data_IF_286689081600
#
_entry.id   IF_286689081600
#
_cell.length_a   1.000
_cell.length_b   1.000
_cell.length_c   1.000
_cell.angle_alpha   90.00
_cell.angle_beta   90.00
_cell.angle_gamma   90.00
#
_symmetry.space_group_name_H-M   'P 1'
#
loop_
_entity.id
_entity.type
_entity.pdbx_description
1 polymer ?
#
# COMPACT_ATOMS: atom_id res chain seq x y z
N UNK A 1 8.14 0.24 24.16
CA UNK A 1 7.85 -0.90 24.06
C UNK A 1 7.19 -1.07 22.23
N UNK A 2 7.74 -2.39 21.63
CA UNK A 2 7.27 -3.03 20.48
C UNK A 2 5.55 -3.78 21.19
N UNK A 3 4.49 -3.15 20.50
CA UNK A 3 3.22 -3.93 20.68
C UNK A 3 3.06 -4.99 20.05
N UNK A 4 2.94 -4.66 18.32
CA UNK A 4 2.36 -5.50 17.50
C UNK A 4 2.84 -5.01 16.08
N UNK A 5 2.37 -5.38 15.17
CA UNK A 5 2.45 -4.80 13.66
C UNK A 5 1.17 -3.77 13.32
N UNK A 6 1.75 -2.82 12.66
CA UNK A 6 0.83 -1.77 12.22
C UNK A 6 0.37 -2.53 10.98
N UNK A 7 1.49 -2.29 9.92
CA UNK A 7 1.21 -2.95 8.53
C UNK A 7 2.08 -3.62 8.26
N UNK A 8 1.58 -4.19 6.81
CA UNK A 8 2.56 -4.38 6.19
C UNK A 8 2.81 -3.85 4.61
N UNK A 9 3.99 -2.98 3.86
CA UNK A 9 4.04 -2.65 3.01
C UNK A 9 4.32 -3.08 1.72
N UNK A 10 3.16 -3.18 0.40
CA UNK A 10 3.64 -3.91 -0.87
C UNK A 10 3.67 -3.07 -1.72
N UNK A 11 5.28 -2.78 -2.82
CA UNK A 11 5.47 -2.03 -3.49
C UNK A 11 4.70 -2.70 -4.42
N UNK A 12 3.72 -1.79 -5.55
CA UNK A 12 2.87 -2.38 -6.53
C UNK A 12 3.33 -1.40 -7.76
N UNK A 13 3.56 -2.06 -9.34
CA UNK A 13 3.54 -1.38 -10.13
C UNK A 13 2.44 -0.21 -10.66
N UNK A 14 1.45 -0.83 -10.39
CA UNK A 14 0.00 0.21 -10.14
C UNK A 14 -1.02 0.36 -9.59
N UNK A 15 -0.98 0.97 -8.73
CA UNK A 15 -2.33 1.13 -7.35
C UNK A 15 -3.36 0.71 -7.69
N UNK A 16 -4.35 0.72 -9.05
CA UNK A 16 -5.50 0.62 -9.25
C UNK A 16 -5.80 -0.94 -9.70
N UNK A 17 -5.03 -1.55 -10.34
CA UNK A 17 -4.85 -2.90 -10.52
C UNK A 17 -4.32 -3.74 -9.45
N UNK A 18 -3.74 -3.22 -8.46
CA UNK A 18 -3.70 -3.82 -7.45
C UNK A 18 -5.03 -3.91 -6.27
N UNK A 19 -5.36 -2.46 -6.24
CA UNK A 19 -6.62 -2.67 -5.62
C UNK A 19 -7.77 -3.40 -6.12
N UNK A 20 -8.18 -3.17 -7.18
CA UNK A 20 -9.02 -4.68 -7.83
C UNK A 20 -8.41 -5.71 -7.84
N UNK A 21 -7.05 -6.17 -7.77
CA UNK A 21 -7.08 -7.74 -7.30
C UNK A 21 -7.11 -8.12 -5.48
N UNK A 22 -6.69 -7.19 -5.04
CA UNK A 22 -6.87 -7.45 -3.49
C UNK A 22 -8.47 -6.95 -3.21
N UNK A 23 -9.22 -6.59 -3.60
CA UNK A 23 -10.80 -5.96 -3.65
C UNK A 23 -11.10 -7.85 -4.32
N UNK A 24 -11.23 -8.19 -5.18
CA UNK A 24 -11.79 -9.11 -6.30
C UNK A 24 -11.57 -10.40 -5.14
N UNK A 25 -10.18 -10.80 -4.90
CA UNK A 25 -9.69 -11.68 -4.63
C UNK A 25 -9.94 -11.88 -2.94
N UNK A 26 -9.88 -11.34 -2.52
CA UNK A 26 -9.45 -10.94 -0.67
C UNK A 26 -10.82 -10.17 -0.23
N UNK A 27 -11.72 -9.55 -0.82
CA UNK A 27 -12.58 -8.79 -0.40
C UNK A 27 -12.29 -7.43 0.83
N UNK A 28 -10.89 -7.19 0.17
CA UNK A 28 -10.05 -6.01 0.99
C UNK A 28 -10.36 -4.72 0.18
N UNK A 29 -10.99 -4.20 0.84
CA UNK A 29 -11.52 -2.33 0.53
C UNK A 29 -10.10 -1.30 0.77
N UNK A 30 -9.70 -0.49 0.02
CA UNK A 30 -8.81 0.78 0.71
C UNK A 30 -9.51 1.66 1.55
N UNK A 31 -9.86 2.05 2.72
CA UNK A 31 -9.98 2.75 4.05
C UNK A 31 -9.42 4.69 3.32
N UNK A 32 -8.24 4.36 2.43
CA UNK A 32 -7.58 5.57 2.10
C UNK A 32 -6.89 5.59 0.99
N UNK A 33 -6.90 6.19 0.01
CA UNK A 33 -5.64 6.61 -0.98
C UNK A 33 -5.20 8.00 -1.37
N UNK A 34 -4.01 8.48 -1.13
CA UNK A 34 -3.94 9.03 -1.12
C UNK A 34 -1.85 9.48 -1.56
N UNK A 35 -1.87 10.66 -2.48
CA UNK A 35 -0.48 10.48 -3.51
C UNK A 35 0.59 11.76 -2.23
N UNK A 36 1.69 11.20 -1.62
CA UNK A 36 2.63 11.53 -0.60
C UNK A 36 4.20 11.71 -1.71
N UNK A 37 4.27 13.04 -2.19
CA UNK A 37 4.97 13.37 -2.86
C UNK A 37 6.74 13.75 -2.18
N UNK A 38 6.52 13.77 -0.68
CA UNK A 38 7.90 13.87 0.05
C UNK A 38 8.18 12.50 0.19
N UNK A 39 7.20 11.48 0.23
CA UNK A 39 7.62 10.25 0.21
C UNK A 39 8.06 9.44 -1.24
N UNK A 40 7.95 9.67 -2.35
CA UNK A 40 7.83 9.68 -3.66
C UNK A 40 6.62 8.12 -3.70
N UNK A 41 5.72 8.03 -3.15
CA UNK A 41 4.54 7.54 -3.87
C UNK A 41 2.82 7.48 -3.91
N UNK A 42 1.92 7.10 -4.01
CA UNK A 42 1.47 6.76 -4.54
C UNK A 42 0.60 5.69 -3.71
N UNK A 43 0.17 5.79 -2.25
CA UNK A 43 -0.49 4.61 -1.36
C UNK A 43 -2.06 4.73 -1.16
N UNK A 44 -2.24 3.36 -0.89
CA UNK A 44 -3.21 2.85 -0.17
C UNK A 44 -3.27 2.08 1.03
N UNK A 45 -3.70 2.15 1.71
CA UNK A 45 -4.59 1.74 3.21
C UNK A 45 -5.66 0.63 3.13
N UNK A 46 -5.72 -0.72 3.54
CA UNK A 46 -6.38 -1.93 3.45
C UNK A 46 -6.50 -2.72 4.30
N UNK A 47 -7.43 -2.07 5.69
CA UNK A 47 -7.29 -2.71 7.15
C UNK A 47 -7.98 -3.80 6.73
N UNK A 48 -7.12 -4.93 8.17
CA UNK A 48 -7.68 -6.31 8.36
C UNK A 48 -8.59 -6.04 9.55
N UNK A 49 -9.64 -6.64 9.49
CA UNK A 49 -11.17 -6.90 10.05
C UNK A 49 -10.52 -7.45 11.88
N UNK A 50 -9.47 -8.00 12.37
CA UNK A 50 -8.82 -7.93 13.57
C UNK A 50 -7.71 -7.35 13.69
N UNK A 51 -7.23 -6.09 13.23
CA UNK A 51 -6.32 -5.12 13.34
C UNK A 51 -5.02 -5.49 12.29
N UNK A 52 -4.40 -4.30 12.17
CA UNK A 52 -3.27 -4.38 11.62
C UNK A 52 -3.63 -3.97 9.72
N UNK A 53 -2.83 -3.22 8.84
CA UNK A 53 -3.12 -3.13 7.86
C UNK A 53 -2.44 -3.80 6.26
N UNK A 54 -2.81 -3.76 4.99
CA UNK A 54 -1.76 -3.80 3.81
C UNK A 54 -1.60 -2.67 3.73
N UNK A 55 -0.30 -2.12 3.45
CA UNK A 55 -0.43 -0.70 2.51
C UNK A 55 0.01 -0.78 1.40
N UNK A 56 -0.22 -0.53 0.25
CA UNK A 56 0.15 -1.08 -1.19
C UNK A 56 0.58 0.57 -1.44
N UNK A 57 1.86 0.58 -2.09
CA UNK A 57 2.66 1.89 -2.56
C UNK A 57 3.10 1.89 -3.98
N UNK A 58 2.83 2.31 -4.30
CA UNK A 58 3.28 2.77 -5.95
C UNK A 58 3.74 3.81 -6.27
N UNK A 59 5.01 3.55 -6.73
CA UNK A 59 6.34 4.31 -6.79
C UNK A 59 6.05 5.76 -7.97
N UNK A 60 5.77 6.89 -7.61
CA UNK A 60 5.83 8.16 -8.44
C UNK A 60 7.27 8.45 -8.52
N UNK A 61 8.19 8.26 -8.57
CA UNK A 61 9.16 8.56 -9.15
C UNK A 61 10.38 7.32 -9.09
N UNK A 62 10.62 7.53 -10.73
CA UNK A 62 11.24 5.80 -10.94
C UNK A 62 12.23 5.57 -10.58
N UNK A 63 12.80 6.63 -9.39
CA UNK A 63 14.15 6.77 -8.99
C UNK A 63 14.00 6.91 -7.68
N UNK A 64 13.04 6.93 -6.94
CA UNK A 64 13.00 6.67 -5.50
C UNK A 64 13.52 5.75 -4.79
N UNK A 65 13.69 6.06 -3.55
CA UNK A 65 14.24 4.62 -2.72
C UNK A 65 13.12 3.83 -2.31
N UNK A 66 11.54 3.77 -2.71
CA UNK A 66 10.83 2.58 -3.67
C UNK A 66 10.80 1.93 -4.67
N UNK A 67 10.57 2.60 -5.21
CA UNK A 67 10.60 2.08 -6.87
C UNK A 67 11.87 0.94 -6.98
N UNK A 68 12.85 1.10 -6.09
CA UNK A 68 13.97 -0.15 -6.37
C UNK A 68 13.50 -1.29 -5.84
N UNK A 69 11.97 -1.54 -5.71
CA UNK A 69 11.44 -2.82 -4.54
C UNK A 69 10.89 -3.67 -6.58
N UNK A 70 10.97 -3.19 -6.97
CA UNK A 70 9.86 -3.22 -8.71
C UNK A 70 11.03 -3.62 -9.89
#
# INVERSE_FOLDING_TARGET
MITGMNHVAVVVRNLDEALKMYQTNFGLKASKVETLPEQGVRAALLPLAHGGEIELLEPIDPNGGVARFL
#
